data_IF_783991015051
#
_entry.id   IF_783991015051
#
_cell.length_a   1.000
_cell.length_b   1.000
_cell.length_c   1.000
_cell.angle_alpha   90.00
_cell.angle_beta   90.00
_cell.angle_gamma   90.00
#
_symmetry.space_group_name_H-M   'P 1'
#
loop_
_entity.id
_entity.type
_entity.pdbx_description
1 polymer ?
#
# COMPACT_ATOMS: atom_id res chain seq x y z
N UNK A 1 -28.38 21.50 38.99
CA UNK A 1 -27.63 20.99 38.10
C UNK A 1 -27.24 21.69 37.04
N UNK A 2 -25.45 21.73 36.97
CA UNK A 2 -24.86 22.08 35.98
C UNK A 2 -24.98 21.30 34.61
N UNK A 3 -25.43 22.19 33.70
CA UNK A 3 -25.52 21.90 32.21
C UNK A 3 -23.79 21.45 31.70
N UNK A 4 -22.97 20.79 32.06
CA UNK A 4 -22.19 20.35 31.42
C UNK A 4 -22.23 20.66 29.96
N UNK A 5 -21.25 21.79 29.83
CA UNK A 5 -20.78 22.11 28.39
C UNK A 5 -20.53 21.26 27.40
N UNK A 6 -21.68 20.04 26.87
CA UNK A 6 -21.12 19.25 25.63
C UNK A 6 -20.34 19.69 24.56
N UNK A 7 -18.95 19.24 24.59
CA UNK A 7 -17.94 19.70 23.33
C UNK A 7 -18.73 19.50 21.88
N UNK A 8 -18.09 20.22 20.55
CA UNK A 8 -18.75 20.35 19.70
C UNK A 8 -19.00 18.74 18.90
N UNK A 9 -18.07 18.14 19.33
CA UNK A 9 -18.17 16.51 18.79
C UNK A 9 -19.11 16.17 19.62
N UNK A 10 -19.46 15.97 20.92
CA UNK A 10 -20.09 15.69 21.36
C UNK A 10 -22.07 15.73 20.74
N UNK A 11 -21.76 17.33 20.70
CA UNK A 11 -23.24 17.36 20.20
C UNK A 11 -23.71 16.95 18.84
N UNK A 12 -22.22 16.84 18.13
CA UNK A 12 -22.28 16.41 16.82
C UNK A 12 -22.83 14.58 16.65
N UNK A 13 -22.27 14.30 17.55
CA UNK A 13 -22.79 12.44 17.98
C UNK A 13 -24.09 12.17 18.19
N UNK A 14 -24.24 13.69 19.26
CA UNK A 14 -25.71 12.87 19.92
C UNK A 14 -26.54 13.59 18.82
N UNK A 15 -26.45 14.43 17.68
CA UNK A 15 -27.36 15.09 16.88
C UNK A 15 -27.97 13.45 15.76
N UNK A 16 -26.18 12.91 15.32
CA UNK A 16 -26.43 12.48 14.65
C UNK A 16 -27.34 10.90 14.45
N UNK A 17 -27.27 10.69 16.29
CA UNK A 17 -28.08 9.37 16.52
C UNK A 17 -29.52 9.80 16.52
N UNK A 18 -29.85 11.12 16.62
CA UNK A 18 -31.04 10.91 16.88
C UNK A 18 -31.69 11.97 15.29
N UNK A 19 -31.15 11.63 14.28
CA UNK A 19 -31.67 12.07 12.58
C UNK A 19 -30.79 10.98 11.89
N UNK A 20 -29.93 10.58 12.24
CA UNK A 20 -29.26 9.67 11.25
C UNK A 20 -29.36 8.17 11.10
N UNK A 21 -30.02 7.08 10.39
CA UNK A 21 -29.76 5.73 10.80
C UNK A 21 -28.45 5.39 10.82
N UNK A 22 -27.90 4.52 11.52
CA UNK A 22 -27.09 3.66 11.29
C UNK A 22 -26.24 3.29 9.95
N UNK A 23 -27.36 2.38 9.24
CA UNK A 23 -26.34 2.02 8.16
C UNK A 23 -26.23 3.26 7.14
N UNK A 24 -27.03 4.77 7.53
CA UNK A 24 -26.76 5.45 6.54
C UNK A 24 -25.79 6.22 6.53
N UNK A 25 -25.45 6.46 7.78
CA UNK A 25 -24.32 6.94 8.56
C UNK A 25 -22.98 6.09 8.31
N UNK A 26 -22.98 5.07 8.05
CA UNK A 26 -22.04 3.83 7.57
C UNK A 26 -21.59 4.16 6.28
N UNK A 27 -22.36 4.24 5.09
CA UNK A 27 -22.13 5.00 4.11
C UNK A 27 -21.07 6.30 3.62
N UNK A 28 -21.94 6.96 4.45
CA UNK A 28 -21.56 8.54 4.71
C UNK A 28 -19.68 8.70 5.28
N UNK A 29 -19.96 7.73 6.35
CA UNK A 29 -18.46 7.54 6.35
C UNK A 29 -17.18 7.10 5.71
N UNK A 30 -17.99 5.91 5.14
CA UNK A 30 -17.03 5.24 4.04
C UNK A 30 -16.99 5.90 2.93
N UNK A 31 -17.95 6.79 2.30
CA UNK A 31 -17.64 8.10 1.24
C UNK A 31 -16.43 8.55 1.65
N UNK A 32 -16.33 8.90 2.83
CA UNK A 32 -15.17 10.02 3.60
C UNK A 32 -14.22 9.27 3.84
N UNK A 33 -14.11 7.90 3.89
CA UNK A 33 -12.66 6.97 4.10
C UNK A 33 -12.32 7.30 2.67
N UNK A 34 -13.04 6.80 1.73
CA UNK A 34 -12.24 7.11 0.11
C UNK A 34 -11.71 8.55 -0.03
N UNK A 35 -12.73 9.70 0.15
CA UNK A 35 -11.65 10.88 0.27
C UNK A 35 -10.66 11.13 0.94
N UNK A 36 -10.63 10.68 2.26
CA UNK A 36 -9.00 10.59 2.99
C UNK A 36 -8.09 9.24 2.59
N UNK A 37 -8.60 8.29 1.97
CA UNK A 37 -7.48 7.77 1.67
C UNK A 37 -6.87 7.29 0.39
N UNK A 38 -7.97 8.33 -0.54
CA UNK A 38 -7.27 9.07 -1.30
C UNK A 38 -6.28 9.80 -1.89
N UNK A 39 -6.66 10.85 -1.06
CA UNK A 39 -5.53 11.94 -0.43
C UNK A 39 -4.39 11.46 -0.17
N UNK A 40 -4.22 10.46 0.96
CA UNK A 40 -3.14 9.87 1.61
C UNK A 40 -2.50 9.01 0.17
N UNK A 41 -2.80 8.24 -0.55
CA UNK A 41 -2.39 7.62 -1.68
C UNK A 41 -1.72 8.51 -2.42
N UNK A 42 -1.93 9.74 -2.78
CA UNK A 42 -1.72 10.63 -3.99
C UNK A 42 -0.55 11.37 -3.14
N UNK A 43 -0.82 12.10 -1.83
CA UNK A 43 -0.11 12.71 -0.70
C UNK A 43 1.52 11.29 -0.95
N UNK A 44 1.44 10.05 -0.44
CA UNK A 44 2.21 9.01 -1.10
C UNK A 44 3.47 9.28 -2.28
N UNK A 45 2.46 8.94 -3.35
CA UNK A 45 2.92 9.21 -4.96
C UNK A 45 3.71 10.46 -5.14
N UNK A 46 2.93 11.29 -4.60
CA UNK A 46 3.90 12.93 -4.34
C UNK A 46 4.96 13.14 -4.10
N UNK A 47 5.47 12.12 -2.46
CA UNK A 47 6.18 12.24 -1.77
C UNK A 47 7.38 11.44 -2.43
N UNK A 48 6.96 10.35 -3.16
CA UNK A 48 7.96 9.34 -3.69
C UNK A 48 9.11 9.65 -5.06
N UNK A 49 7.55 10.94 -6.21
CA UNK A 49 8.38 11.18 -6.79
C UNK A 49 8.98 12.23 -6.79
N UNK A 50 8.59 13.36 -6.04
CA UNK A 50 9.68 14.67 -5.19
C UNK A 50 11.30 14.14 -5.16
N UNK A 51 11.45 13.03 -4.18
CA UNK A 51 12.02 12.68 -3.92
C UNK A 51 13.08 12.04 -4.84
N UNK A 52 12.65 11.41 -5.64
CA UNK A 52 12.96 10.36 -7.21
C UNK A 52 13.58 12.09 -7.67
N UNK A 53 12.61 12.27 -8.24
CA UNK A 53 13.19 13.65 -9.12
C UNK A 53 14.32 14.67 -8.48
N UNK A 54 14.53 14.77 -7.22
CA UNK A 54 15.63 15.29 -6.74
C UNK A 54 16.61 15.05 -6.37
N UNK A 55 16.56 13.20 -6.59
CA UNK A 55 17.85 12.40 -6.97
C UNK A 55 18.13 12.47 -8.12
N UNK A 56 17.37 12.21 -8.71
CA UNK A 56 17.90 11.99 -10.44
C UNK A 56 17.72 13.01 -11.43
N UNK A 57 17.04 14.04 -11.48
CA UNK A 57 17.46 15.31 -12.29
C UNK A 57 18.31 15.57 -13.16
N UNK A 58 19.54 15.37 -12.32
CA UNK A 58 21.17 15.33 -12.17
C UNK A 58 21.49 14.25 -13.33
N UNK A 59 20.89 13.15 -13.62
CA UNK A 59 21.71 11.81 -14.00
C UNK A 59 20.20 11.31 -14.83
N UNK A 60 21.14 10.76 -16.25
CA UNK A 60 20.41 10.04 -16.87
C UNK A 60 19.95 8.43 -16.08
N UNK A 61 19.36 8.28 -15.94
CA UNK A 61 18.43 6.70 -14.88
C UNK A 61 19.13 5.27 -15.76
N UNK A 62 19.77 5.69 -17.07
CA UNK A 62 19.45 4.61 -17.79
C UNK A 62 21.28 4.49 -17.90
N UNK A 63 22.10 5.11 -17.23
CA UNK A 63 23.55 4.50 -17.48
C UNK A 63 24.01 3.79 -15.46
N UNK A 64 24.69 3.36 -15.92
CA UNK A 64 24.78 2.38 -14.85
C UNK A 64 25.78 3.83 -13.75
N UNK A 65 25.57 4.18 -12.38
CA UNK A 65 25.56 5.23 -11.62
C UNK A 65 26.02 4.96 -10.37
N UNK A 66 26.84 5.07 -9.90
CA UNK A 66 27.70 5.08 -8.60
C UNK A 66 26.68 5.54 -7.32
N UNK A 67 26.25 6.50 -7.63
CA UNK A 67 25.00 6.56 -6.28
C UNK A 67 23.78 5.71 -6.37
N UNK A 68 23.25 5.15 -7.42
CA UNK A 68 22.47 4.07 -6.74
C UNK A 68 23.05 3.17 -5.76
N UNK A 69 24.82 3.12 -5.85
CA UNK A 69 25.25 2.16 -4.30
C UNK A 69 25.12 2.67 -3.06
N UNK A 70 24.50 4.00 -3.20
CA UNK A 70 24.62 5.16 -1.80
C UNK A 70 23.01 5.32 -1.34
N UNK A 71 21.88 5.73 -2.84
CA UNK A 71 21.29 6.11 -2.23
C UNK A 71 20.12 5.57 -1.40
N UNK A 72 20.12 4.21 -1.56
CA UNK A 72 19.22 3.18 -1.26
C UNK A 72 20.01 3.36 0.26
N UNK A 73 21.08 3.10 0.57
CA UNK A 73 21.68 2.97 1.66
C UNK A 73 20.94 3.65 2.98
N UNK A 74 21.12 5.39 2.23
CA UNK A 74 21.19 6.62 2.99
C UNK A 74 19.51 6.59 2.87
N UNK A 75 18.84 6.05 2.44
CA UNK A 75 17.27 6.08 2.46
C UNK A 75 16.52 4.94 3.62
N UNK A 76 16.69 3.88 3.45
CA UNK A 76 16.87 2.79 4.27
C UNK A 76 17.33 3.75 6.11
N UNK A 77 18.87 4.40 6.17
CA UNK A 77 19.13 4.57 7.22
C UNK A 77 18.24 5.80 7.78
N UNK A 78 17.75 6.52 7.05
CA UNK A 78 16.55 7.91 7.26
C UNK A 78 15.04 7.42 7.49
N UNK A 79 15.03 6.70 6.93
CA UNK A 79 13.65 5.89 7.20
C UNK A 79 13.76 5.12 8.55
N UNK A 80 14.93 4.01 8.77
CA UNK A 80 15.14 3.69 9.78
C UNK A 80 15.02 4.47 11.21
N UNK A 81 16.11 5.69 11.21
CA UNK A 81 15.97 6.67 12.33
C UNK A 81 14.61 7.31 12.19
N UNK A 82 13.98 7.83 11.49
CA UNK A 82 12.59 8.40 11.66
C UNK A 82 11.58 7.36 12.17
N UNK A 83 11.71 6.01 12.17
CA UNK A 83 10.76 4.71 13.06
C UNK A 83 11.49 5.25 14.17
N UNK A 84 12.55 4.91 14.32
CA UNK A 84 13.09 4.89 15.56
C UNK A 84 12.89 5.75 16.54
N UNK A 85 13.13 7.08 16.03
CA UNK A 85 13.56 8.21 16.98
C UNK A 85 12.02 8.99 16.92
N UNK A 86 11.19 8.94 16.24
CA UNK A 86 9.56 9.88 15.83
C UNK A 86 8.51 8.83 16.47
N UNK A 87 8.51 7.76 15.32
CA UNK A 87 7.77 7.27 15.35
C UNK A 87 7.28 6.35 16.78
N UNK A 88 8.61 5.58 17.31
CA UNK A 88 8.90 5.23 18.52
C UNK A 88 8.08 3.86 18.44
N UNK A 89 7.46 3.21 16.81
CA UNK A 89 6.84 2.11 17.26
C UNK A 89 7.17 1.15 15.81
N UNK A 90 6.68 -0.43 16.27
CA UNK A 90 6.69 -0.77 14.73
C UNK A 90 5.64 -1.06 13.59
N UNK A 91 6.48 -0.22 12.46
CA UNK A 91 5.38 0.20 11.63
C UNK A 91 5.90 -0.98 10.03
N UNK A 92 6.83 -2.09 10.53
CA UNK A 92 7.08 -3.27 9.69
C UNK A 92 5.31 -4.17 9.56
N UNK A 93 5.55 -4.99 8.76
CA UNK A 93 4.52 -5.80 8.23
C UNK A 93 3.10 -5.10 8.14
N UNK A 94 2.67 -3.72 7.66
CA UNK A 94 1.78 -3.37 7.41
C UNK A 94 0.39 -4.18 7.66
N UNK A 95 -0.02 -5.33 6.13
CA UNK A 95 -0.96 -5.76 6.22
C UNK A 95 -1.39 -6.97 7.63
N UNK A 96 -0.11 -7.69 7.89
CA UNK A 96 -0.36 -7.97 9.18
C UNK A 96 -0.41 -7.27 10.60
N UNK A 97 -0.66 -6.36 10.58
CA UNK A 97 -0.60 -4.88 11.43
C UNK A 97 -2.06 -5.14 11.96
N UNK A 98 -2.81 -4.99 9.89
CA UNK A 98 -4.29 -4.85 10.12
C UNK A 98 -5.36 -6.08 10.22
N UNK A 99 -4.55 -6.99 10.34
CA UNK A 99 -4.86 -8.43 10.44
C UNK A 99 -5.24 -8.68 12.11
N UNK A 100 -4.03 -7.96 12.69
CA UNK A 100 -3.74 -8.40 14.38
C UNK A 100 -4.54 -7.11 14.97
N UNK A 101 -4.69 -6.32 14.45
CA UNK A 101 -6.13 -4.64 15.01
C UNK A 101 -7.48 -5.05 14.77
N UNK A 102 -7.72 -5.76 13.89
CA UNK A 102 -9.31 -6.70 13.52
C UNK A 102 -9.02 -7.91 14.62
N UNK A 103 -8.47 -8.70 14.52
CA UNK A 103 -8.51 -10.22 15.48
C UNK A 103 -8.24 -9.66 16.84
N UNK A 104 -7.44 -8.78 17.03
CA UNK A 104 -6.90 -8.36 18.68
C UNK A 104 -7.67 -7.27 19.81
N UNK A 105 -7.74 -6.25 18.64
CA UNK A 105 -7.85 -5.02 18.68
C UNK A 105 -8.97 -4.52 18.02
N UNK A 106 -10.41 -5.05 18.19
CA UNK A 106 -11.30 -4.52 17.21
C UNK A 106 -11.26 -3.60 16.79
N UNK A 107 -10.48 -3.75 15.98
CA UNK A 107 -10.19 -3.00 14.51
C UNK A 107 -9.57 -1.33 14.77
N UNK A 108 -9.13 -1.32 16.31
CA UNK A 108 -8.41 -0.06 16.97
C UNK A 108 -6.92 -0.20 16.29
N UNK A 109 -6.56 0.78 15.44
CA UNK A 109 -5.17 1.15 14.50
C UNK A 109 -4.90 2.31 15.41
N UNK A 110 -3.48 2.52 15.93
CA UNK A 110 -2.70 3.59 16.11
C UNK A 110 -3.03 4.77 14.98
N UNK A 111 -3.16 6.01 16.03
CA UNK A 111 -2.73 7.24 14.86
C UNK A 111 -2.15 7.37 14.42
N UNK A 112 -1.25 7.29 14.85
CA UNK A 112 0.46 8.03 14.43
C UNK A 112 0.55 6.95 12.50
N UNK A 113 -0.17 5.64 12.46
CA UNK A 113 -0.11 4.96 11.14
C UNK A 113 -0.93 6.10 10.11
N UNK A 114 -1.27 7.05 10.34
CA UNK A 114 -2.30 7.64 9.52
C UNK A 114 -1.37 8.62 8.25
N UNK A 115 0.17 8.67 9.34
CA UNK A 115 0.93 9.33 8.57
C UNK A 115 2.22 8.48 8.60
N UNK A 116 2.91 8.39 9.66
CA UNK A 116 4.14 7.56 9.81
C UNK A 116 4.28 6.33 8.88
N UNK A 117 3.58 5.64 8.56
CA UNK A 117 3.72 4.61 7.43
C UNK A 117 4.34 5.07 6.37
N UNK A 118 3.38 6.34 5.37
CA UNK A 118 3.63 6.64 4.88
C UNK A 118 4.78 7.56 4.75
N UNK A 119 4.98 8.29 5.16
CA UNK A 119 6.80 9.31 5.64
C UNK A 119 7.43 8.34 5.28
N UNK A 120 7.65 6.95 6.31
CA UNK A 120 8.85 5.87 6.53
C UNK A 120 8.84 5.51 4.83
N UNK A 121 7.90 5.09 4.21
CA UNK A 121 7.49 4.26 2.94
C UNK A 121 8.36 5.52 1.60
N UNK A 122 8.01 6.69 1.65
CA UNK A 122 8.02 7.41 0.91
C UNK A 122 9.43 7.73 0.84
N UNK A 123 10.32 7.84 2.25
CA UNK A 123 11.65 7.75 2.18
C UNK A 123 12.06 6.47 1.20
N UNK A 124 11.93 5.48 1.81
CA UNK A 124 12.72 4.21 1.35
C UNK A 124 12.78 4.34 -0.05
N UNK A 125 11.05 4.49 -0.53
CA UNK A 125 11.01 4.07 -2.12
C UNK A 125 11.58 5.22 -3.03
N UNK A 126 11.31 6.33 -2.27
CA UNK A 126 12.24 7.42 -2.91
C UNK A 126 13.34 7.36 -3.13
N UNK A 127 14.38 6.90 -2.24
CA UNK A 127 15.59 6.62 -1.79
C UNK A 127 15.97 5.55 -2.80
N UNK A 128 14.87 4.88 -3.64
CA UNK A 128 15.19 3.88 -4.59
C UNK A 128 15.30 2.69 -3.99
N UNK A 129 14.60 2.28 -2.62
CA UNK A 129 14.45 1.14 -1.74
C UNK A 129 13.07 0.33 -2.70
N UNK A 130 13.77 -0.61 -2.88
CA UNK A 130 12.93 -2.00 -3.90
C UNK A 130 12.03 -2.46 -2.94
N UNK A 131 10.69 -1.92 -3.18
CA UNK A 131 9.64 -2.07 -2.36
C UNK A 131 8.26 -1.73 -2.55
N UNK A 132 7.11 -2.08 -2.51
CA UNK A 132 5.71 -1.67 -2.88
C UNK A 132 5.18 -0.66 -2.57
N UNK A 133 4.23 0.28 -2.57
CA UNK A 133 4.00 1.15 -2.23
C UNK A 133 2.90 0.87 -1.43
N UNK A 134 1.70 -0.92 -1.78
CA UNK A 134 0.56 -1.08 -1.23
C UNK A 134 0.77 -1.31 0.28
N UNK A 135 1.00 -2.26 0.92
CA UNK A 135 1.23 -2.50 1.93
C UNK A 135 1.37 -1.26 3.18
N UNK A 136 2.18 -0.16 2.66
CA UNK A 136 2.14 1.04 3.18
C UNK A 136 0.77 2.00 3.30
N UNK A 137 0.35 1.89 2.37
CA UNK A 137 -0.80 2.55 1.87
C UNK A 137 -2.29 2.00 2.23
N UNK A 138 -1.98 0.93 2.36
CA UNK A 138 -3.62 -0.12 3.02
C UNK A 138 -3.50 0.52 4.87
N UNK A 139 -2.00 0.41 5.18
CA UNK A 139 -1.99 0.72 6.60
C UNK A 139 -2.57 1.44 7.33
N UNK A 140 -2.03 2.94 6.00
CA UNK A 140 -2.71 3.96 6.09
C UNK A 140 -3.82 4.23 6.40
N UNK A 141 -4.82 3.67 5.04
CA UNK A 141 -6.02 4.11 4.69
C UNK A 141 -6.96 3.10 6.10
N UNK A 142 -6.84 1.68 5.83
CA UNK A 142 -6.94 1.20 7.36
C UNK A 142 -6.89 1.84 8.36
N UNK A 143 -5.52 3.01 8.79
CA UNK A 143 -5.91 3.94 10.02
C UNK A 143 -6.66 4.94 10.17
N UNK A 144 -6.82 5.50 9.08
CA UNK A 144 -8.08 6.58 8.30
C UNK A 144 -9.44 6.00 8.92
N UNK A 145 -9.50 4.64 8.30
CA UNK A 145 -11.15 4.54 8.34
C UNK A 145 -11.06 3.74 9.98
N UNK A 146 -10.53 3.58 10.75
CA UNK A 146 -10.34 3.00 12.25
C UNK A 146 -10.76 4.01 13.17
N UNK A 147 -9.86 5.54 12.81
CA UNK A 147 -9.91 6.79 13.87
C UNK A 147 -10.88 7.36 13.39
N UNK A 148 -11.22 7.18 12.37
CA UNK A 148 -12.59 8.09 12.05
C UNK A 148 -14.15 7.67 12.78
N UNK A 149 -13.71 6.10 12.29
CA UNK A 149 -14.86 5.29 13.27
C UNK A 149 -15.29 5.61 14.56
N UNK A 150 -13.42 5.63 15.29
CA UNK A 150 -13.53 5.68 16.63
C UNK A 150 -13.65 6.90 17.47
N UNK A 151 -13.55 8.14 16.37
CA UNK A 151 -14.04 9.28 17.21
C UNK A 151 -15.75 9.20 17.13
N UNK A 152 -16.28 8.98 16.17
CA UNK A 152 -17.54 8.45 16.05
C UNK A 152 -18.06 7.45 17.28
N UNK A 153 -17.23 6.87 17.85
CA UNK A 153 -17.70 5.56 18.79
C UNK A 153 -18.26 4.80 17.88
N UNK A 154 -18.14 4.30 17.09
CA UNK A 154 -18.84 3.34 16.32
C UNK A 154 -18.30 2.15 17.02
N UNK A 155 -19.52 1.15 17.03
CA UNK A 155 -19.67 -0.65 17.42
C UNK A 155 -18.10 -1.16 16.79
N UNK A 156 -17.82 -2.24 17.25
CA UNK A 156 -16.88 -3.16 16.95
C UNK A 156 -16.67 -3.66 15.32
N UNK A 157 -18.24 -3.88 14.66
CA UNK A 157 -18.20 -5.07 13.89
C UNK A 157 -18.32 -3.54 12.82
N UNK A 158 -18.74 -2.23 13.17
CA UNK A 158 -18.53 -1.21 11.80
C UNK A 158 -17.21 -0.44 11.95
N UNK A 159 -16.58 -0.73 13.29
CA UNK A 159 -15.35 -0.37 13.16
C UNK A 159 -14.11 -1.07 12.39
N UNK A 160 -14.13 -2.27 11.77
CA UNK A 160 -14.01 -3.58 11.43
C UNK A 160 -14.37 -3.20 10.16
N UNK A 161 -15.47 -2.80 9.78
CA UNK A 161 -15.75 -2.59 8.61
C UNK A 161 -15.05 -1.17 7.59
N UNK A 162 -15.44 -0.07 8.85
CA UNK A 162 -14.17 1.34 8.28
C UNK A 162 -13.06 0.95 8.13
N UNK A 163 -12.60 -0.29 8.91
CA UNK A 163 -10.87 -0.49 8.37
C UNK A 163 -10.85 -1.21 6.81
N UNK A 164 -11.77 -2.08 6.75
CA UNK A 164 -12.24 -2.33 5.64
C UNK A 164 -11.97 -1.45 4.66
N UNK A 165 -13.15 -0.87 4.47
CA UNK A 165 -13.03 0.99 3.84
C UNK A 165 -11.96 1.58 3.32
N UNK A 166 -11.04 1.68 4.09
CA UNK A 166 -9.88 2.29 4.20
C UNK A 166 -8.89 1.62 3.38
N UNK A 167 -8.95 0.45 3.65
CA UNK A 167 -7.82 -0.79 2.66
C UNK A 167 -8.14 -0.77 1.37
N UNK A 168 -9.87 -0.70 1.18
CA UNK A 168 -10.14 -0.93 -0.14
C UNK A 168 -10.07 0.54 -0.94
N UNK A 169 -10.30 1.58 -0.62
CA UNK A 169 -9.65 2.78 -0.94
C UNK A 169 -8.41 3.38 -1.05
N UNK A 170 -7.64 2.35 -0.29
CA UNK A 170 -6.35 2.62 -0.53
C UNK A 170 -5.53 2.22 -1.75
N UNK A 171 -6.33 1.23 -2.02
CA UNK A 171 -5.91 0.05 -3.11
C UNK A 171 -6.58 0.88 -4.51
N UNK A 172 -7.54 1.69 -4.22
CA UNK A 172 -8.36 1.56 -5.37
C UNK A 172 -7.90 2.91 -5.77
N UNK A 173 -7.46 4.04 -4.86
CA UNK A 173 -6.95 5.13 -5.27
C UNK A 173 -5.44 5.20 -5.90
N UNK A 174 -4.66 4.18 -5.33
CA UNK A 174 -2.86 4.01 -6.07
C UNK A 174 -3.28 3.53 -7.09
N UNK A 175 -3.90 2.69 -7.48
CA UNK A 175 -4.51 1.94 -8.97
C UNK A 175 -5.47 2.62 -9.53
N UNK A 176 -6.12 3.62 -8.91
CA UNK A 176 -7.39 3.31 -9.82
C UNK A 176 -8.43 2.29 -10.42
N UNK A 177 -8.46 1.29 -9.60
CA UNK A 177 -8.96 -0.10 -9.64
C UNK A 177 -10.04 -0.43 -8.50
N UNK A 178 -10.97 0.57 -8.65
CA UNK A 178 -11.95 -0.08 -7.37
C UNK A 178 -12.42 -1.29 -7.17
N UNK A 179 -12.56 -2.13 -8.44
CA UNK A 179 -12.89 -3.66 -8.13
C UNK A 179 -11.70 -4.44 -7.32
N UNK A 180 -10.51 -4.17 -8.10
CA UNK A 180 -8.92 -4.34 -7.28
C UNK A 180 -9.06 -3.91 -5.99
N UNK A 181 -9.37 -3.27 -5.43
CA UNK A 181 -9.64 -2.42 -3.97
C UNK A 181 -10.12 -3.26 -3.01
N UNK A 182 -11.82 -3.74 -3.85
CA UNK A 182 -12.62 -4.52 -3.19
C UNK A 182 -12.44 -5.88 -2.86
N UNK A 183 -11.78 -6.57 -4.14
CA UNK A 183 -11.13 -7.66 -3.64
C UNK A 183 -10.27 -7.86 -3.01
N UNK A 184 -9.40 -7.18 -2.95
CA UNK A 184 -7.75 -7.57 -2.30
C UNK A 184 -8.56 -7.72 -0.52
N UNK A 185 -9.59 -6.53 0.28
CA UNK A 185 -9.91 -6.17 1.20
C UNK A 185 -10.70 -7.32 1.63
N UNK A 186 -11.41 -7.85 0.90
CA UNK A 186 -12.16 -9.42 0.92
C UNK A 186 -11.17 -10.69 1.29
N UNK A 187 -10.10 -10.38 0.07
CA UNK A 187 -9.65 -11.49 0.10
C UNK A 187 -8.21 -11.60 1.23
N UNK A 188 -7.51 -10.55 1.31
CA UNK A 188 -6.37 -10.41 2.19
C UNK A 188 -7.12 -9.81 4.10
N UNK A 189 -7.79 -9.05 3.93
CA UNK A 189 -8.72 -8.36 5.08
C UNK A 189 -9.43 -9.90 6.26
N UNK A 190 -9.90 -11.05 4.81
CA UNK A 190 -10.90 -11.73 5.58
C UNK A 190 -12.12 -11.63 5.76
N UNK A 191 -12.72 -10.48 5.34
CA UNK A 191 -13.76 -9.25 6.05
C UNK A 191 -14.79 -10.32 5.31
N UNK A 192 -15.99 -10.12 5.99
CA UNK A 192 -17.38 -11.28 5.71
C UNK A 192 -17.72 -10.84 4.21
N UNK A 193 -18.18 -11.37 3.21
CA UNK A 193 -19.11 -11.02 2.44
C UNK A 193 -20.79 -11.12 2.67
N UNK A 194 -21.10 -10.03 3.09
CA UNK A 194 -22.37 -10.02 3.15
C UNK A 194 -23.27 -8.29 3.00
N UNK A 195 -24.14 -8.65 2.07
CA UNK A 195 -24.55 -7.09 1.56
C UNK A 195 -24.73 -5.88 2.02
N UNK A 196 -24.58 -5.88 3.81
CA UNK A 196 -24.13 -4.96 4.53
C UNK A 196 -22.69 -4.36 4.66
N UNK A 197 -21.86 -5.43 4.30
CA UNK A 197 -20.24 -4.87 4.09
C UNK A 197 -20.32 -4.54 2.52
N UNK A 198 -20.46 -5.47 1.93
CA UNK A 198 -20.15 -5.41 0.22
C UNK A 198 -20.02 -3.43 -0.52
N UNK A 199 -21.84 -2.77 0.21
CA UNK A 199 -21.73 -1.55 0.04
C UNK A 199 -20.87 -0.37 -0.02
N UNK A 200 -20.52 -0.69 1.74
CA UNK A 200 -19.82 0.59 2.37
C UNK A 200 -18.21 0.59 1.42
N UNK A 201 -17.49 -1.11 1.77
CA UNK A 201 -16.19 -1.02 0.66
C UNK A 201 -16.74 -0.46 -0.74
N UNK A 202 -17.80 -0.79 -1.38
CA UNK A 202 -17.33 -0.44 -3.06
C UNK A 202 -17.77 1.26 -3.06
N UNK A 203 -18.17 1.76 -2.30
CA UNK A 203 -18.68 3.15 -1.90
C UNK A 203 -16.92 4.02 -2.15
N UNK A 204 -16.40 3.46 -1.05
CA UNK A 204 -14.81 3.52 -0.40
C UNK A 204 -14.17 3.55 -1.76
N UNK A 205 -14.19 2.60 -2.44
CA UNK A 205 -13.33 2.09 -3.34
C UNK A 205 -13.46 2.88 -4.36
N UNK A 206 -14.70 3.16 -5.01
CA UNK A 206 -15.21 3.95 -6.06
C UNK A 206 -14.81 5.69 -5.64
N UNK A 207 -14.86 6.05 -4.56
CA UNK A 207 -14.52 7.52 -4.32
C UNK A 207 -13.01 7.72 -4.35
N UNK A 208 -12.51 6.50 -3.95
CA UNK A 208 -11.10 7.08 -3.71
C UNK A 208 -10.49 6.89 -5.21
N UNK A 209 -11.10 5.84 -6.20
CA UNK A 209 -10.69 5.93 -7.34
C UNK A 209 -10.99 7.19 -8.32
N UNK A 210 -12.24 7.55 -8.24
CA UNK A 210 -12.84 8.91 -9.06
C UNK A 210 -11.71 10.04 -8.01
N UNK A 211 -11.65 10.03 -7.37
CA UNK A 211 -10.67 11.35 -6.23
C UNK A 211 -9.24 11.40 -7.28
N UNK A 212 -8.42 10.17 -7.38
CA UNK A 212 -7.48 9.75 -8.39
C UNK A 212 -7.66 10.23 -9.61
N UNK A 213 -8.82 9.85 -10.41
CA UNK A 213 -9.18 10.20 -11.41
C UNK A 213 -9.40 11.89 -12.06
N UNK A 214 -10.18 12.54 -10.86
CA UNK A 214 -9.81 14.13 -10.70
C UNK A 214 -8.47 14.63 -10.47
N UNK A 215 -7.58 14.19 -9.77
CA UNK A 215 -6.86 14.78 -9.57
C UNK A 215 -5.44 14.44 -10.09
N UNK A 216 -5.03 13.17 -10.78
CA UNK A 216 -4.26 12.36 -11.79
C UNK A 216 -4.51 12.20 -13.40
N UNK A 217 -5.63 12.89 -13.39
CA UNK A 217 -5.83 12.27 -14.81
C UNK A 217 -6.86 10.76 -15.21
N UNK A 218 -6.71 10.56 -16.28
CA UNK A 218 -7.46 8.94 -16.59
C UNK A 218 -6.82 8.14 -16.98
N UNK A 219 -5.32 8.28 -17.33
CA UNK A 219 -4.60 7.06 -17.92
C UNK A 219 -4.86 5.94 -16.33
N UNK A 220 -4.33 4.88 -16.91
CA UNK A 220 -4.14 3.73 -15.72
C UNK A 220 -3.15 3.43 -16.07
N UNK A 221 -2.69 2.63 -14.41
CA UNK A 221 -1.31 3.03 -14.18
C UNK A 221 -0.61 1.68 -15.02
N UNK A 222 -1.42 0.81 -15.64
CA UNK A 222 -0.83 -0.39 -16.51
C UNK A 222 -1.49 0.02 -18.15
N UNK A 223 -0.49 -0.02 -19.23
CA UNK A 223 -1.12 0.37 -20.09
C UNK A 223 -0.38 -0.82 -21.20
N UNK A 224 -1.39 -1.31 -21.74
CA UNK A 224 -1.08 -2.42 -22.39
C UNK A 224 -2.46 -2.38 -23.93
N UNK A 225 -2.00 -3.03 -24.75
CA UNK A 225 -3.16 -3.40 -25.86
C UNK A 225 -3.55 -5.04 -25.66
N UNK A 226 -4.72 -4.80 -26.34
CA UNK A 226 -5.45 -6.48 -25.90
C UNK A 226 -5.45 -6.43 -27.74
N UNK A 227 -4.73 -7.50 -28.30
CA UNK A 227 -4.80 -7.73 -29.41
C UNK A 227 -5.96 -8.36 -30.09
N UNK A 228 -6.85 -8.97 -29.35
CA UNK A 228 -7.72 -10.48 -29.07
C UNK A 228 -8.84 -10.31 -27.67
N UNK A 229 -9.73 -10.70 -28.47
CA UNK A 229 -10.28 -10.80 -27.30
C UNK A 229 -10.25 -12.37 -26.68
N UNK A 230 -10.93 -12.39 -25.35
CA UNK A 230 -10.69 -13.76 -24.52
C UNK A 230 -11.74 -14.97 -25.51
N UNK A 231 -10.70 -15.90 -25.66
CA UNK A 231 -11.19 -17.14 -26.06
C UNK A 231 -11.70 -18.32 -25.43
N UNK A 232 -12.28 -18.88 -24.91
CA UNK A 232 -12.04 -20.13 -24.50
C UNK A 232 -11.76 -20.95 -24.60
N UNK A 233 -11.15 -21.36 -25.25
CA UNK A 233 -9.89 -21.93 -26.31
C UNK A 233 -8.02 -21.79 -25.01
N UNK A 234 -8.47 -20.52 -24.80
CA UNK A 234 -7.39 -19.82 -23.48
C UNK A 234 -7.82 -20.52 -22.13
N UNK A 235 -8.86 -21.31 -21.93
CA UNK A 235 -8.82 -21.58 -20.63
C UNK A 235 -7.91 -22.61 -20.45
N UNK A 236 -7.25 -23.28 -20.80
CA UNK A 236 -6.41 -24.11 -20.18
C UNK A 236 -5.03 -23.64 -19.99
N UNK A 237 -4.47 -22.42 -20.62
CA UNK A 237 -3.57 -21.74 -20.38
C UNK A 237 -3.85 -20.47 -18.95
N UNK A 238 -4.73 -20.27 -19.18
CA UNK A 238 -5.34 -19.55 -17.88
C UNK A 238 -5.29 -20.57 -16.24
N UNK A 239 -5.30 -21.69 -16.64
CA UNK A 239 -5.24 -22.69 -15.05
C UNK A 239 -3.71 -22.87 -15.19
N UNK A 240 -2.71 -23.41 -16.49
CA UNK A 240 -1.77 -23.49 -16.58
C UNK A 240 -0.53 -22.18 -15.51
N UNK A 241 -1.29 -20.73 -15.94
CA UNK A 241 -0.79 -19.97 -15.76
C UNK A 241 -1.37 -19.40 -13.78
N UNK A 242 -2.29 -19.93 -13.64
CA UNK A 242 -2.48 -19.80 -11.72
C UNK A 242 -1.66 -21.03 -11.24
N UNK A 243 -1.68 -22.24 -12.00
CA UNK A 243 -0.92 -23.27 -11.06
C UNK A 243 0.65 -23.00 -11.15
N UNK A 244 1.42 -21.82 -11.69
CA UNK A 244 2.83 -21.44 -12.00
C UNK A 244 2.58 -20.06 -11.05
N UNK A 245 1.99 -19.29 -10.98
CA UNK A 245 1.44 -18.23 -10.45
C UNK A 245 1.48 -19.00 -8.42
N UNK A 246 0.58 -19.71 -8.25
CA UNK A 246 1.14 -20.33 -7.20
C UNK A 246 2.30 -20.94 -6.35
N UNK A 247 2.75 -21.72 -6.95
CA UNK A 247 4.33 -22.26 -7.04
C UNK A 247 5.15 -21.10 -6.97
N UNK A 248 4.98 -19.99 -7.59
CA UNK A 248 5.85 -18.56 -7.46
C UNK A 248 5.84 -18.37 -6.20
N UNK A 249 4.00 -17.93 -5.74
CA UNK A 249 3.96 -17.57 -4.74
C UNK A 249 4.72 -18.34 -3.50
N UNK A 250 4.17 -19.33 -3.16
CA UNK A 250 4.93 -20.82 -2.47
C UNK A 250 7.19 -20.17 -2.31
N UNK A 251 7.13 -20.09 -3.75
CA UNK A 251 9.27 -19.98 -3.66
C UNK A 251 8.83 -18.73 -2.44
N UNK A 252 8.22 -17.28 -3.35
CA UNK A 252 8.61 -15.98 -2.53
C UNK A 252 8.58 -16.05 -0.95
N UNK A 253 7.06 -16.82 -0.38
CA UNK A 253 6.85 -16.67 0.65
C UNK A 253 7.74 -17.37 1.72
N UNK A 254 8.91 -18.51 0.97
CA UNK A 254 9.69 -19.77 1.28
C UNK A 254 10.97 -18.54 1.36
N UNK A 255 11.27 -17.90 0.31
CA UNK A 255 12.17 -16.95 0.45
C UNK A 255 12.26 -16.03 1.11
N UNK A 256 11.40 -15.26 1.34
CA UNK A 256 11.36 -14.21 2.17
C UNK A 256 11.04 -14.54 3.87
N UNK A 257 10.52 -15.70 4.67
CA UNK A 257 10.66 -16.17 5.52
C UNK A 257 12.09 -16.85 6.33
N UNK A 258 12.73 -17.36 5.16
CA UNK A 258 14.41 -17.19 4.91
C UNK A 258 15.24 -16.26 5.15
N UNK A 259 14.74 -15.49 4.34
CA UNK A 259 15.81 -13.66 4.39
C UNK A 259 15.44 -13.38 5.78
N UNK A 260 13.80 -13.47 6.61
CA UNK A 260 13.78 -13.12 7.57
C UNK A 260 14.58 -13.17 8.95
N UNK A 261 14.46 -14.72 8.06
CA UNK A 261 15.37 -15.82 9.43
C UNK A 261 16.95 -15.35 9.57
N UNK A 262 17.84 -15.00 8.63
CA UNK A 262 18.85 -15.03 8.32
C UNK A 262 18.75 -13.37 9.50
N UNK A 263 18.36 -12.09 9.11
CA UNK A 263 18.07 -11.22 9.73
C UNK A 263 17.83 -11.45 10.84
N UNK A 264 16.82 -11.62 11.39
CA UNK A 264 16.60 -12.09 12.67
C UNK A 264 17.80 -12.70 13.97
N UNK A 265 18.79 -13.36 13.56
CA UNK A 265 19.73 -13.27 14.15
C UNK A 265 20.72 -12.26 14.55
N UNK A 266 20.58 -10.98 13.75
CA UNK A 266 21.17 -10.25 13.98
C UNK A 266 20.39 -9.13 14.99
N UNK A 267 21.10 -8.94 15.95
CA UNK A 267 20.50 -8.44 17.48
C UNK A 267 20.75 -7.04 17.21
N UNK A 268 21.67 -6.37 16.65
CA UNK A 268 21.64 -5.26 16.49
C UNK A 268 21.11 -4.59 15.29
N UNK A 269 19.96 -3.46 15.19
CA UNK A 269 19.65 -2.75 14.36
C UNK A 269 20.22 -2.11 13.47
N UNK A 270 21.24 -1.32 13.92
CA UNK A 270 21.76 -0.66 12.81
C UNK A 270 23.39 -1.61 12.40
N UNK A 271 23.32 -2.65 12.59
CA UNK A 271 24.15 -3.54 11.72
C UNK A 271 23.19 -4.45 10.81
N UNK A 272 21.51 -4.70 11.03
CA UNK A 272 21.14 -4.98 10.31
C UNK A 272 20.70 -4.17 8.75
N UNK A 273 20.44 -2.80 9.24
CA UNK A 273 20.05 -1.51 8.67
C UNK A 273 21.59 -1.35 7.19
N UNK A 274 22.35 -1.48 7.88
CA UNK A 274 23.87 -1.61 6.87
C UNK A 274 23.98 -2.58 6.40
N UNK A 275 23.78 -3.70 6.97
CA UNK A 275 23.89 -4.77 6.02
C UNK A 275 23.21 -5.11 4.69
N UNK A 276 21.95 -4.71 5.59
CA UNK A 276 20.23 -4.88 4.42
C UNK A 276 20.87 -3.55 2.73
N UNK A 277 21.08 -2.51 3.63
CA UNK A 277 21.07 -1.45 2.79
C UNK A 277 22.33 -1.67 2.00
N UNK A 278 23.26 -2.02 2.36
CA UNK A 278 24.77 -2.49 1.20
C UNK A 278 24.46 -3.53 0.15
N UNK A 279 23.82 -4.70 0.82
CA UNK A 279 23.23 -6.04 -0.47
C UNK A 279 22.15 -5.24 -1.44
N UNK A 280 21.12 -4.41 -0.89
CA UNK A 280 19.93 -3.84 -1.60
C UNK A 280 20.34 -3.21 -2.66
N UNK A 281 22.44 -1.86 -2.22
CA UNK A 281 22.58 -1.61 -3.43
C UNK A 281 23.46 -2.12 -4.22
N UNK A 282 24.14 -3.30 -3.84
CA UNK A 282 24.75 -4.22 -4.58
C UNK A 282 23.93 -4.47 -5.48
N UNK A 283 22.89 -5.04 -5.25
CA UNK A 283 21.76 -5.92 -6.03
C UNK A 283 21.19 -4.90 -7.14
N UNK A 284 20.98 -3.23 -6.75
CA UNK A 284 20.43 -2.63 -7.46
C UNK A 284 21.10 -1.93 -8.59
N UNK A 285 22.23 -1.91 -8.10
CA UNK A 285 23.69 -1.75 -8.80
C UNK A 285 23.56 -2.49 -10.35
N UNK A 286 23.69 -4.02 -9.81
CA UNK A 286 23.64 -4.88 -10.79
C UNK A 286 22.41 -4.81 -11.10
N UNK A 287 21.59 -4.20 -11.01
CA UNK A 287 19.77 -5.00 -11.53
C UNK A 287 18.82 -3.24 -11.16
N UNK A 288 19.22 -2.67 -12.51
CA UNK A 288 18.65 -0.78 -11.95
C UNK A 288 16.94 -1.00 -11.89
N UNK A 289 16.48 -1.80 -12.51
CA UNK A 289 14.88 -2.56 -12.67
C UNK A 289 14.65 -2.78 -11.18
N UNK A 290 15.31 -2.99 -10.06
CA UNK A 290 14.94 -2.98 -8.99
C UNK A 290 14.75 -2.00 -7.84
N UNK A 291 15.14 -0.57 -9.12
CA UNK A 291 15.36 0.96 -8.06
C UNK A 291 13.55 1.38 -7.81
N UNK A 292 13.19 1.32 -6.97
CA UNK A 292 11.75 1.41 -6.09
C UNK A 292 11.00 0.34 -6.66
N UNK A 293 9.73 1.09 -7.01
CA UNK A 293 8.79 0.52 -6.97
C UNK A 293 8.60 -0.78 -8.51
N UNK A 294 9.42 -0.25 -9.13
CA UNK A 294 9.93 -1.43 -10.43
C UNK A 294 8.61 -1.14 -11.82
N UNK A 295 7.70 -0.30 -11.27
CA UNK A 295 6.18 -0.02 -12.75
C UNK A 295 6.88 0.07 -14.12
N UNK A 296 7.95 0.76 -14.32
CA UNK A 296 8.57 1.42 -15.32
C UNK A 296 8.77 -0.05 -16.10
N UNK A 297 9.32 -0.50 -15.04
CA UNK A 297 9.87 -1.87 -16.24
C UNK A 297 8.87 -2.96 -16.46
N UNK A 298 7.59 -2.99 -15.40
CA UNK A 298 6.45 -3.79 -15.87
C UNK A 298 5.51 -2.81 -17.20
N UNK A 299 5.73 -1.43 -17.09
CA UNK A 299 4.68 -0.87 -18.20
C UNK A 299 5.92 -1.19 -19.77
N UNK A 300 7.12 -1.38 -19.75
CA UNK A 300 7.79 -1.06 -20.88
C UNK A 300 8.00 -3.29 -21.30
N UNK A 301 7.85 -3.95 -20.36
CA UNK A 301 7.13 -5.39 -20.67
C UNK A 301 5.82 -5.58 -21.32
N UNK A 302 5.05 -4.75 -20.66
CA UNK A 302 3.44 -5.03 -21.29
C UNK A 302 3.24 -4.53 -22.54
N UNK A 303 3.64 -3.16 -23.19
CA UNK A 303 4.37 -3.10 -24.33
C UNK A 303 4.76 -3.47 -25.65
N UNK A 304 5.48 -4.78 -24.74
CA UNK A 304 6.44 -5.41 -25.93
C UNK A 304 7.50 -4.77 -26.73
N UNK A 305 7.90 -3.40 -25.83
CA UNK A 305 9.45 -2.80 -25.94
C UNK A 305 10.72 -4.07 -25.68
N UNK A 306 10.66 -4.92 -24.74
CA UNK A 306 11.87 -5.45 -24.06
C UNK A 306 11.90 -6.86 -24.78
N UNK A 307 11.05 -7.18 -25.63
CA UNK A 307 11.66 -8.58 -26.39
C UNK A 307 12.54 -8.87 -26.71
N UNK A 308 13.75 -7.72 -26.85
CA UNK A 308 14.63 -7.67 -27.68
C UNK A 308 15.93 -8.43 -26.67
N UNK A 309 15.62 -7.37 -25.17
CA UNK A 309 17.34 -8.03 -24.30
C UNK A 309 16.74 -8.89 -22.94
N UNK A 310 17.00 -10.25 -23.22
CA UNK A 310 17.09 -11.14 -21.99
C UNK A 310 17.36 -10.67 -20.46
N UNK A 311 18.44 -9.66 -20.60
CA UNK A 311 18.26 -9.02 -19.32
C UNK A 311 17.29 -8.30 -18.32
N UNK A 312 15.86 -8.13 -19.22
CA UNK A 312 14.92 -7.45 -18.66
C UNK A 312 14.04 -8.69 -17.93
N UNK A 313 14.47 -9.74 -18.74
CA UNK A 313 13.36 -10.65 -17.59
C UNK A 313 13.62 -11.53 -16.42
N UNK A 314 15.49 -11.58 -16.75
CA UNK A 314 16.27 -11.94 -15.53
C UNK A 314 15.97 -10.83 -14.36
N UNK A 315 16.08 -9.22 -14.65
CA UNK A 315 15.70 -8.48 -13.55
C UNK A 315 14.35 -8.83 -12.65
N UNK A 316 13.33 -9.06 -13.92
CA UNK A 316 12.30 -9.64 -12.97
C UNK A 316 11.69 -10.38 -11.96
N UNK A 317 12.83 -11.67 -12.43
CA UNK A 317 12.79 -12.64 -11.12
C UNK A 317 13.49 -12.16 -10.32
N UNK A 318 14.46 -11.21 -10.09
CA UNK A 318 15.03 -10.47 -8.85
C UNK A 318 13.86 -9.19 -8.05
N UNK A 319 12.97 -8.82 -8.76
CA UNK A 319 12.68 -8.01 -8.35
C UNK A 319 11.53 -8.35 -7.66
N UNK A 320 11.28 -10.06 -7.33
CA UNK A 320 10.72 -10.84 -6.50
C UNK A 320 11.33 -11.38 -4.99
N UNK A 321 12.52 -11.09 -5.13
CA UNK A 321 13.37 -11.53 -3.85
C UNK A 321 13.74 -10.21 -3.06
#
# INVERSE_FOLDING_TARGET
>A
MKEEKLSLLQRCIKWRENNIKEKQFILILSFLVGIFTAFAALLLKFFIHQIQNFLTDNFNATEANYLYLVYPVVGIFLAGWFVRNIVKDDISHGVTKILYAISRRQGRIKRHNIWSSTIASAITIGFGGSVGAEAPIVLTGSAIGSNLGSVFKMEHRTLMLLVGCGAAGAIAGIFKAPIAGLVFTLEVLMIDLTMSSLLPLLISAVTAATVSYITTGTEAMFKFHLDQAFELERIPFVILLGIFCGLISLYFTRAMNSVEGVFGKLNNPYKKLAFGGVMLSVLIFLFPPLYGEGYDTINLLLNGTSAAEWDTVMNLSLIHI
#
